data_IF_618672236567
#
_entry.id   IF_618672236567
#
_cell.length_a   1.000
_cell.length_b   1.000
_cell.length_c   1.000
_cell.angle_alpha   90.00
_cell.angle_beta   90.00
_cell.angle_gamma   90.00
#
_symmetry.space_group_name_H-M   'P 1'
#
loop_
_entity.id
_entity.type
_entity.pdbx_description
1 polymer ?
#
# COMPACT_ATOMS: atom_id res chain seq x y z
N UNK A 1 -62.21 5.86 -2.40
CA UNK A 1 -60.60 6.43 -2.45
C UNK A 1 -60.62 6.90 -4.21
N UNK A 2 -60.16 8.32 -4.09
CA UNK A 2 -60.06 8.50 -5.69
C UNK A 2 -59.46 8.36 -6.40
N UNK A 3 -59.23 8.30 -7.71
CA UNK A 3 -57.93 7.86 -8.51
C UNK A 3 -57.61 8.98 -8.94
N UNK A 4 -57.72 9.67 -8.75
CA UNK A 4 -56.98 11.10 -9.44
C UNK A 4 -55.52 11.22 -9.16
N UNK A 5 -54.87 10.92 -7.87
CA UNK A 5 -53.30 10.35 -7.67
C UNK A 5 -52.42 9.20 -8.28
N UNK A 6 -52.32 9.19 -9.59
CA UNK A 6 -51.96 8.08 -10.69
C UNK A 6 -50.07 8.50 -10.82
N UNK A 7 -49.45 7.18 -10.87
CA UNK A 7 -47.97 7.36 -11.13
C UNK A 7 -48.24 7.52 -12.88
N UNK A 8 -47.07 7.99 -13.37
CA UNK A 8 -46.81 7.82 -14.79
C UNK A 8 -46.00 6.97 -15.22
N UNK A 9 -46.68 6.30 -16.29
CA UNK A 9 -45.85 5.29 -16.82
C UNK A 9 -45.58 5.49 -17.76
N UNK A 10 -46.45 6.35 -19.04
CA UNK A 10 -45.45 6.78 -20.33
C UNK A 10 -45.12 8.43 -19.91
N UNK A 11 -43.77 8.85 -20.07
CA UNK A 11 -43.21 10.12 -20.44
C UNK A 11 -43.98 11.07 -21.32
N UNK A 12 -44.02 12.39 -21.37
CA UNK A 12 -44.38 13.11 -22.10
C UNK A 12 -43.19 13.43 -23.45
N UNK A 13 -43.71 13.36 -24.71
CA UNK A 13 -42.52 13.46 -25.84
C UNK A 13 -42.40 14.85 -26.42
N UNK A 14 -41.11 14.92 -26.34
CA UNK A 14 -40.89 16.26 -27.38
C UNK A 14 -41.31 15.92 -29.06
N UNK A 15 -41.86 17.37 -29.54
CA UNK A 15 -41.44 17.73 -30.83
C UNK A 15 -42.86 18.76 -31.22
N UNK A 16 -43.83 18.85 -30.01
CA UNK A 16 -44.69 19.67 -30.28
C UNK A 16 -44.92 20.85 -29.72
N UNK A 17 -44.08 21.33 -28.97
CA UNK A 17 -43.91 22.49 -28.03
C UNK A 17 -43.30 23.80 -28.76
N UNK A 18 -43.72 24.85 -28.02
CA UNK A 18 -42.69 26.30 -28.47
C UNK A 18 -41.13 25.83 -28.86
N UNK A 19 -41.06 26.05 -29.98
CA UNK A 19 -39.52 25.90 -30.55
C UNK A 19 -39.41 24.36 -31.53
N UNK A 20 -40.23 23.57 -31.29
CA UNK A 20 -40.25 22.36 -31.98
C UNK A 20 -41.59 22.76 -33.07
N UNK A 21 -40.35 21.80 -34.27
CA UNK A 21 -41.95 21.77 -35.40
C UNK A 21 -42.16 22.31 -36.09
N UNK A 22 -42.39 23.04 -36.05
CA UNK A 22 -43.27 24.61 -36.72
C UNK A 22 -42.76 26.31 -36.09
N UNK A 23 -41.26 26.59 -36.77
CA UNK A 23 -41.09 27.89 -36.35
C UNK A 23 -42.15 28.89 -36.77
N UNK A 24 -43.49 28.81 -37.68
CA UNK A 24 -44.26 29.76 -38.04
C UNK A 24 -44.82 30.39 -36.63
N UNK A 25 -44.95 29.84 -35.94
CA UNK A 25 -45.81 30.20 -34.61
C UNK A 25 -45.14 30.85 -33.90
N UNK A 26 -43.98 32.05 -34.00
CA UNK A 26 -43.11 32.73 -32.99
C UNK A 26 -44.15 33.02 -32.01
N UNK A 27 -44.21 32.59 -30.93
CA UNK A 27 -44.47 33.42 -29.86
C UNK A 27 -43.40 34.45 -29.44
N UNK A 28 -43.94 35.61 -28.56
CA UNK A 28 -43.36 36.61 -28.28
C UNK A 28 -42.44 36.25 -26.62
N UNK A 29 -43.47 35.43 -26.24
CA UNK A 29 -43.34 35.47 -24.89
C UNK A 29 -41.55 34.97 -24.94
N UNK A 30 -40.93 35.23 -23.75
CA UNK A 30 -39.08 34.86 -23.88
C UNK A 30 -39.14 34.46 -21.99
N UNK A 31 -38.07 33.79 -21.50
CA UNK A 31 -37.61 33.66 -20.32
C UNK A 31 -36.30 34.76 -20.22
N UNK A 32 -36.01 35.14 -18.86
CA UNK A 32 -35.25 36.01 -18.58
C UNK A 32 -33.79 35.23 -18.67
N UNK A 33 -33.48 33.74 -19.06
CA UNK A 33 -33.07 32.56 -19.12
C UNK A 33 -32.58 32.26 -20.49
N UNK A 34 -33.45 33.21 -21.26
CA UNK A 34 -33.00 32.98 -23.02
C UNK A 34 -32.65 34.37 -23.60
N UNK A 35 -32.59 35.45 -22.76
CA UNK A 35 -31.80 36.32 -22.88
C UNK A 35 -29.71 36.20 -23.42
N UNK A 36 -29.57 36.81 -24.31
CA UNK A 36 -28.43 36.74 -25.14
C UNK A 36 -27.24 36.53 -23.85
N UNK A 37 -26.51 35.27 -23.53
CA UNK A 37 -25.32 35.12 -22.90
C UNK A 37 -24.68 33.93 -23.26
N UNK A 38 -23.17 34.43 -22.93
CA UNK A 38 -22.53 33.58 -23.74
C UNK A 38 -22.54 32.92 -25.25
N UNK A 39 -22.30 34.28 -25.39
CA UNK A 39 -22.46 34.57 -27.07
C UNK A 39 -20.91 34.05 -27.99
N UNK A 40 -19.94 34.01 -27.34
CA UNK A 40 -18.66 33.86 -27.87
C UNK A 40 -18.40 32.06 -27.15
N UNK A 41 -18.30 31.66 -28.35
CA UNK A 41 -17.62 29.65 -27.96
C UNK A 41 -16.49 30.49 -27.29
N UNK A 42 -15.67 29.19 -26.76
CA UNK A 42 -14.01 29.04 -26.50
C UNK A 42 -13.94 27.80 -27.36
N UNK A 43 -12.80 27.93 -28.10
CA UNK A 43 -11.33 27.06 -28.87
C UNK A 43 -10.54 27.18 -27.99
N UNK A 44 -10.39 25.52 -27.68
CA UNK A 44 -8.92 25.10 -27.42
C UNK A 44 -7.59 25.69 -28.14
N UNK A 45 -6.86 26.66 -27.11
CA UNK A 45 -5.35 27.33 -27.88
C UNK A 45 -4.08 25.61 -27.80
N UNK A 46 -3.05 26.16 -28.53
CA UNK A 46 -2.22 25.33 -28.38
C UNK A 46 -1.91 25.00 -27.23
N UNK A 47 -1.41 23.55 -26.97
CA UNK A 47 -0.95 23.50 -25.61
C UNK A 47 -1.60 22.91 -24.58
N UNK A 48 -3.15 23.33 -24.97
CA UNK A 48 -4.74 23.02 -24.11
C UNK A 48 -5.10 21.55 -24.84
N UNK A 49 -4.58 20.86 -25.21
CA UNK A 49 -5.14 19.54 -25.74
C UNK A 49 -6.33 19.88 -27.18
N UNK A 50 -5.35 20.73 -28.00
CA UNK A 50 -5.90 20.86 -29.17
C UNK A 50 -5.60 19.24 -30.33
N UNK A 51 -6.44 19.28 -31.26
CA UNK A 51 -6.43 17.92 -32.17
C UNK A 51 -5.30 17.46 -32.64
N UNK A 52 -4.85 18.90 -32.52
CA UNK A 52 -3.36 18.47 -33.45
C UNK A 52 -2.48 18.42 -32.21
N UNK A 53 -2.61 18.31 -31.83
CA UNK A 53 -1.56 18.14 -30.48
C UNK A 53 -1.76 17.15 -30.25
N UNK A 54 -3.11 16.67 -30.16
CA UNK A 54 -3.11 15.03 -29.42
C UNK A 54 -2.90 14.27 -31.01
N UNK A 55 -3.23 14.49 -31.90
CA UNK A 55 -2.43 13.74 -33.11
C UNK A 55 -1.05 13.33 -33.08
N UNK A 56 -0.58 13.82 -32.75
CA UNK A 56 1.23 13.97 -32.71
C UNK A 56 1.27 13.02 -31.06
N UNK A 57 0.99 12.62 -30.04
CA UNK A 57 1.51 12.33 -28.60
C UNK A 57 0.81 10.55 -28.46
N UNK A 58 1.85 10.15 -28.03
CA UNK A 58 1.79 8.29 -28.25
C UNK A 58 1.04 8.45 -26.71
N UNK A 59 -0.22 8.27 -26.49
CA UNK A 59 -0.75 8.58 -25.15
C UNK A 59 -0.50 7.15 -24.60
N UNK A 60 -0.74 6.27 -24.97
CA UNK A 60 0.18 4.77 -24.57
C UNK A 60 1.33 4.85 -23.67
N UNK A 61 2.41 5.60 -24.00
CA UNK A 61 3.91 5.44 -23.84
C UNK A 61 3.59 6.93 -22.53
N UNK A 62 3.18 7.74 -22.68
CA UNK A 62 2.70 8.78 -21.76
C UNK A 62 2.02 8.49 -20.51
N UNK A 63 1.14 7.65 -21.04
CA UNK A 63 0.34 6.98 -19.97
C UNK A 63 1.06 5.84 -18.96
N UNK A 64 1.70 5.28 -19.50
CA UNK A 64 2.69 4.38 -18.76
C UNK A 64 3.69 4.74 -18.15
N UNK A 65 4.37 6.19 -18.53
CA UNK A 65 5.40 6.69 -17.99
C UNK A 65 5.11 7.33 -16.29
N UNK A 66 3.63 8.11 -16.97
CA UNK A 66 2.68 9.04 -15.74
C UNK A 66 2.11 7.25 -14.62
N UNK A 67 1.71 6.53 -14.70
CA UNK A 67 1.57 5.53 -13.97
C UNK A 67 2.96 4.69 -13.14
N UNK A 68 4.39 4.95 -13.83
CA UNK A 68 5.43 4.58 -13.36
C UNK A 68 5.61 5.40 -12.12
N UNK A 69 5.56 6.53 -12.96
CA UNK A 69 6.31 7.94 -11.38
C UNK A 69 4.87 7.91 -10.40
N UNK A 70 3.95 7.55 -10.87
CA UNK A 70 2.84 7.50 -9.50
C UNK A 70 2.94 6.51 -8.44
N UNK A 71 3.25 5.49 -9.32
CA UNK A 71 3.27 4.09 -8.54
C UNK A 71 4.75 3.93 -7.59
N UNK A 72 5.64 4.53 -7.85
CA UNK A 72 6.91 5.10 -7.37
C UNK A 72 6.51 5.93 -6.30
N UNK A 73 5.94 7.40 -6.25
CA UNK A 73 5.44 7.90 -5.64
C UNK A 73 4.28 7.58 -4.48
N UNK A 74 3.68 6.69 -4.54
CA UNK A 74 2.42 6.07 -4.24
C UNK A 74 3.43 4.62 -2.65
N UNK A 75 4.26 4.16 -3.56
CA UNK A 75 5.35 2.93 -2.43
C UNK A 75 6.59 4.50 -2.05
N UNK A 76 6.94 5.53 -2.30
CA UNK A 76 7.58 6.69 -1.59
C UNK A 76 6.53 6.64 -0.15
N UNK A 77 5.67 6.76 0.02
CA UNK A 77 4.42 7.49 0.82
C UNK A 77 4.33 6.44 1.65
N UNK A 78 4.35 5.37 1.29
CA UNK A 78 3.93 4.20 2.02
C UNK A 78 4.64 3.87 2.47
N UNK A 79 6.20 3.80 2.02
CA UNK A 79 7.46 3.16 2.90
C UNK A 79 7.58 4.48 4.15
N UNK A 80 7.30 5.79 3.80
CA UNK A 80 7.47 6.65 4.57
C UNK A 80 6.65 6.77 5.64
N UNK A 81 5.20 6.61 5.53
CA UNK A 81 3.98 5.53 6.41
C UNK A 81 4.58 4.84 7.53
N UNK A 82 5.45 3.58 6.63
CA UNK A 82 5.94 2.47 7.25
C UNK A 82 6.80 2.62 8.68
N UNK A 83 7.97 3.80 8.02
CA UNK A 83 8.69 3.77 9.17
C UNK A 83 8.64 4.78 10.61
N UNK A 84 7.23 4.93 10.67
CA UNK A 84 6.67 5.39 11.76
C UNK A 84 5.99 3.99 12.58
N UNK A 85 6.03 2.83 12.04
CA UNK A 85 5.41 1.72 12.65
C UNK A 85 6.06 0.32 12.25
N UNK A 86 6.78 0.30 12.88
CA UNK A 86 7.47 -1.51 13.47
C UNK A 86 7.70 -2.33 12.57
N UNK A 87 9.30 -2.66 12.43
CA UNK A 87 10.33 -3.56 11.73
C UNK A 87 9.95 -4.77 12.01
N UNK A 88 8.61 -5.42 12.62
CA UNK A 88 8.98 -6.82 12.91
C UNK A 88 7.85 -7.75 12.55
N UNK A 89 7.07 -7.62 11.64
CA UNK A 89 5.97 -8.53 11.47
C UNK A 89 5.58 -8.58 10.04
N UNK A 90 6.61 -7.69 8.95
CA UNK A 90 6.22 -7.89 7.56
C UNK A 90 6.76 -9.46 7.04
N UNK A 91 8.02 -9.76 7.59
CA UNK A 91 8.39 -11.03 7.67
C UNK A 91 7.71 -12.33 7.73
N UNK A 92 6.87 -12.72 8.37
CA UNK A 92 6.03 -13.51 8.44
C UNK A 92 5.07 -13.66 7.16
N UNK A 93 4.15 -12.63 6.64
CA UNK A 93 3.02 -12.29 5.96
C UNK A 93 3.52 -12.77 4.63
N UNK A 94 4.71 -12.23 3.69
CA UNK A 94 5.13 -12.65 2.75
C UNK A 94 5.84 -14.13 2.83
N UNK A 95 5.85 -14.91 3.68
CA UNK A 95 6.30 -16.43 3.62
C UNK A 95 4.97 -17.23 3.08
N UNK A 96 3.57 -16.65 4.11
CA UNK A 96 2.54 -17.50 3.96
C UNK A 96 1.75 -17.17 2.13
N UNK A 97 2.33 -16.10 1.86
CA UNK A 97 1.64 -15.75 0.39
C UNK A 97 2.68 -16.54 -1.14
N UNK A 98 3.43 -16.87 -0.16
CA UNK A 98 4.75 -17.49 -1.34
C UNK A 98 4.28 -19.13 -1.18
N UNK A 99 4.19 -19.33 0.09
CA UNK A 99 3.75 -20.59 0.13
C UNK A 99 2.51 -21.32 -0.67
N UNK A 100 1.47 -20.50 -0.71
CA UNK A 100 0.42 -20.27 -1.15
C UNK A 100 0.35 -20.58 -2.89
N UNK A 101 0.91 -19.73 -3.26
CA UNK A 101 1.34 -19.26 -4.35
C UNK A 101 2.04 -20.59 -5.27
N UNK A 102 2.97 -21.44 -4.64
CA UNK A 102 3.77 -22.25 -5.23
C UNK A 102 2.93 -23.90 -4.87
N UNK A 103 1.66 -23.68 -4.12
CA UNK A 103 0.81 -25.28 -4.31
C UNK A 103 -0.50 -25.03 -5.22
N UNK A 104 -0.65 -23.92 -6.31
CA UNK A 104 -1.66 -23.56 -7.14
C UNK A 104 -1.02 -24.37 -8.33
N UNK A 105 0.17 -24.72 -8.99
CA UNK A 105 0.80 -24.71 -9.91
C UNK A 105 1.30 -26.46 -10.12
N UNK A 106 0.65 -26.84 -9.94
CA UNK A 106 1.24 -28.45 -10.06
C UNK A 106 0.68 -29.96 -10.50
N UNK A 107 0.19 -29.09 -12.07
CA UNK A 107 -0.08 -30.10 -12.94
C UNK A 107 -0.31 -29.29 -14.51
N UNK A 108 1.23 -29.47 -15.13
CA UNK A 108 1.34 -29.65 -15.95
C UNK A 108 3.02 -30.13 -16.47
N UNK A 109 2.75 -30.91 -16.69
CA UNK A 109 4.03 -32.41 -17.15
C UNK A 109 3.29 -32.83 -18.46
N UNK A 110 4.24 -32.81 -19.70
CA UNK A 110 4.42 -32.76 -20.82
C UNK A 110 5.82 -32.68 -21.33
N UNK A 111 6.99 -33.24 -21.04
CA UNK A 111 7.62 -34.36 -21.50
C UNK A 111 8.52 -34.37 -23.00
N UNK A 112 9.35 -35.11 -22.74
CA UNK A 112 10.36 -34.82 -23.36
C UNK A 112 10.55 -34.22 -25.21
N UNK A 113 11.24 -33.56 -25.64
CA UNK A 113 12.15 -33.48 -26.78
C UNK A 113 13.30 -32.83 -27.12
N UNK A 114 14.62 -33.87 -26.54
CA UNK A 114 15.67 -34.23 -27.60
C UNK A 114 15.95 -34.03 -28.65
N UNK A 115 16.74 -33.33 -29.30
CA UNK A 115 17.74 -33.39 -30.76
C UNK A 115 17.65 -32.75 -31.78
N UNK A 116 18.90 -32.46 -31.73
CA UNK A 116 19.77 -31.79 -33.53
C UNK A 116 20.05 -30.26 -32.55
N UNK A 117 21.28 -30.44 -32.42
CA UNK A 117 22.90 -30.76 -33.09
C UNK A 117 23.06 -30.06 -34.31
N UNK A 118 23.10 -28.87 -34.44
CA UNK A 118 24.18 -27.59 -35.70
C UNK A 118 25.26 -27.15 -35.26
N UNK A 119 26.30 -27.38 -35.60
CA UNK A 119 27.62 -27.62 -34.73
C UNK A 119 27.78 -25.80 -35.81
N UNK A 120 28.53 -24.72 -35.63
CA UNK A 120 29.36 -23.56 -36.53
C UNK A 120 30.14 -22.92 -35.45
N UNK A 121 31.42 -23.28 -34.98
CA UNK A 121 32.48 -22.70 -35.00
C UNK A 121 32.76 -21.72 -34.22
N UNK A 122 33.48 -21.71 -33.13
CA UNK A 122 34.68 -20.89 -33.03
C UNK A 122 35.21 -21.05 -31.71
N UNK A 123 35.85 -22.45 -31.52
CA UNK A 123 37.03 -23.18 -30.18
C UNK A 123 38.32 -22.54 -29.61
N UNK A 124 38.45 -21.37 -29.02
CA UNK A 124 38.88 -21.08 -28.66
C UNK A 124 39.31 -19.67 -27.49
N UNK A 125 37.97 -18.79 -27.79
CA UNK A 125 37.50 -17.42 -26.55
C UNK A 125 36.74 -18.41 -25.68
N UNK A 126 36.21 -19.85 -25.97
CA UNK A 126 35.30 -19.84 -24.77
C UNK A 126 35.12 -20.34 -23.33
N UNK A 127 36.56 -21.27 -23.53
CA UNK A 127 37.58 -21.91 -22.67
C UNK A 127 37.71 -20.86 -21.28
N UNK A 128 38.82 -20.00 -21.68
CA UNK A 128 38.85 -19.06 -21.00
C UNK A 128 38.01 -18.16 -20.35
N UNK A 129 37.20 -17.93 -20.60
CA UNK A 129 35.83 -17.58 -20.40
C UNK A 129 35.21 -18.00 -19.13
N UNK A 130 34.96 -19.40 -18.85
CA UNK A 130 34.64 -20.67 -18.20
C UNK A 130 35.35 -20.33 -16.78
N UNK A 131 36.41 -20.63 -17.33
CA UNK A 131 38.12 -20.71 -16.08
C UNK A 131 37.75 -19.45 -15.22
N UNK A 132 37.57 -18.38 -15.73
CA UNK A 132 37.91 -16.94 -15.19
C UNK A 132 36.22 -16.91 -14.64
N UNK A 133 35.43 -16.96 -14.48
CA UNK A 133 33.79 -17.14 -13.92
C UNK A 133 33.97 -18.28 -12.97
N UNK A 134 34.34 -19.72 -13.11
CA UNK A 134 34.76 -20.61 -12.06
C UNK A 134 35.74 -20.01 -10.95
N UNK A 135 36.90 -18.98 -11.53
CA UNK A 135 37.58 -18.18 -10.57
C UNK A 135 36.72 -17.53 -9.45
N UNK A 136 36.32 -16.42 -9.96
CA UNK A 136 35.18 -15.33 -10.00
C UNK A 136 34.19 -15.76 -8.40
N UNK A 137 33.78 -17.14 -9.09
CA UNK A 137 32.83 -17.90 -8.30
C UNK A 137 33.70 -18.63 -7.10
N UNK A 138 35.08 -19.38 -7.29
CA UNK A 138 35.25 -19.71 -6.05
C UNK A 138 35.54 -18.75 -4.91
N UNK A 139 36.29 -17.40 -5.86
CA UNK A 139 36.85 -16.01 -4.72
C UNK A 139 35.29 -15.70 -4.12
N UNK A 140 34.64 -15.19 -4.94
CA UNK A 140 33.11 -15.12 -3.66
C UNK A 140 32.18 -16.23 -2.49
N UNK A 141 33.00 -17.38 -3.11
CA UNK A 141 32.27 -18.13 -2.27
C UNK A 141 33.41 -18.30 -0.96
N UNK A 142 34.59 -18.19 -1.13
CA UNK A 142 35.81 -17.88 0.11
C UNK A 142 35.18 -16.53 1.11
N UNK A 143 35.09 -15.78 0.15
CA UNK A 143 34.39 -14.17 0.67
C UNK A 143 33.40 -14.46 1.68
N UNK A 144 32.56 -15.11 1.20
CA UNK A 144 31.29 -15.50 2.07
C UNK A 144 31.30 -16.51 2.88
N UNK A 145 32.11 -17.33 2.34
CA UNK A 145 32.66 -18.37 3.90
C UNK A 145 33.10 -17.24 4.77
N UNK A 146 34.38 -16.79 4.88
CA UNK A 146 34.97 -15.74 5.83
C UNK A 146 33.89 -14.57 6.74
N UNK A 147 33.01 -14.20 5.41
CA UNK A 147 31.95 -13.24 6.27
C UNK A 147 30.96 -13.82 7.13
N UNK A 148 30.70 -14.84 7.01
CA UNK A 148 29.44 -15.91 6.98
C UNK A 148 29.96 -16.46 8.73
N UNK A 149 31.70 -16.71 8.60
CA UNK A 149 32.44 -17.41 10.15
C UNK A 149 32.47 -15.91 11.12
N UNK A 150 33.12 -14.64 9.81
CA UNK A 150 33.05 -13.69 11.32
C UNK A 150 31.86 -12.63 11.93
N UNK A 151 30.66 -13.37 11.56
CA UNK A 151 29.21 -12.70 12.31
C UNK A 151 29.54 -13.68 12.86
N UNK A 152 29.20 -15.61 12.07
CA UNK A 152 29.28 -16.42 13.89
C UNK A 152 29.97 -16.00 14.87
N UNK A 153 31.41 -15.60 14.79
CA UNK A 153 31.81 -15.22 15.67
C UNK A 153 31.30 -14.71 16.92
N UNK A 154 30.74 -13.54 16.09
CA UNK A 154 30.23 -12.46 16.79
C UNK A 154 28.79 -12.16 17.23
N UNK A 155 27.81 -13.17 17.17
CA UNK A 155 26.88 -14.30 17.70
C UNK A 155 27.05 -15.21 18.70
N UNK A 156 28.38 -15.80 18.93
CA UNK A 156 28.79 -16.25 19.76
C UNK A 156 29.40 -15.84 20.81
N UNK A 157 30.09 -14.86 20.86
CA UNK A 157 30.71 -13.64 21.52
C UNK A 157 29.85 -12.68 22.37
N UNK A 158 28.32 -12.06 21.06
CA UNK A 158 27.35 -11.79 22.06
C UNK A 158 26.69 -13.27 22.66
N UNK A 159 26.50 -13.97 22.46
CA UNK A 159 25.74 -14.46 23.82
C UNK A 159 26.19 -15.46 24.58
N UNK A 160 27.95 -15.47 24.72
CA UNK A 160 28.72 -15.63 25.66
C UNK A 160 28.61 -14.50 26.62
N UNK A 161 28.70 -13.02 26.14
CA UNK A 161 28.40 -11.64 27.24
C UNK A 161 27.01 -11.65 27.29
N UNK A 162 25.89 -12.28 26.94
CA UNK A 162 24.56 -12.78 27.49
C UNK A 162 23.96 -13.63 28.43
N UNK A 163 24.95 -14.70 28.58
CA UNK A 163 24.87 -16.13 29.68
C UNK A 163 25.82 -15.30 30.50
N UNK A 164 26.82 -13.89 30.52
CA UNK A 164 27.33 -13.92 31.28
C UNK A 164 27.10 -12.39 31.97
N UNK A 165 26.27 -11.61 31.89
CA UNK A 165 25.78 -10.02 32.17
C UNK A 165 23.96 -10.63 32.16
N UNK A 166 23.70 -11.84 32.05
CA UNK A 166 22.23 -12.61 32.26
C UNK A 166 21.94 -13.08 33.76
N UNK A 167 23.08 -13.25 34.39
CA UNK A 167 23.23 -13.02 36.02
C UNK A 167 23.19 -11.99 36.84
N UNK A 168 22.07 -12.16 37.71
CA UNK A 168 22.11 -11.03 38.60
C UNK A 168 22.80 -11.78 39.80
N UNK A 169 22.97 -12.45 40.21
CA UNK A 169 24.05 -12.95 41.88
C UNK A 169 25.22 -12.76 41.23
N UNK A 170 25.69 -12.36 40.34
CA UNK A 170 27.37 -11.87 40.34
C UNK A 170 27.26 -10.31 39.73
N UNK A 171 26.48 -9.91 40.17
CA UNK A 171 26.42 -8.38 40.34
C UNK A 171 26.32 -7.55 41.66
N UNK A 172 26.13 -8.69 42.99
CA UNK A 172 25.82 -8.37 43.81
C UNK A 172 26.94 -7.92 44.54
N UNK A 173 28.59 -7.74 44.09
CA UNK A 173 29.60 -8.20 44.68
C UNK A 173 30.51 -6.56 44.89
N UNK A 174 29.74 -5.75 45.79
CA UNK A 174 30.27 -4.14 45.77
C UNK A 174 29.31 -3.48 46.52
N UNK A 175 29.49 -3.05 47.88
CA UNK A 175 29.87 -3.49 49.30
C UNK A 175 28.72 -3.94 50.29
N UNK A 176 28.46 -4.67 50.59
CA UNK A 176 27.70 -5.42 51.83
C UNK A 176 28.43 -4.93 53.06
N UNK A 177 28.42 -3.90 53.72
CA UNK A 177 28.77 -3.56 55.03
C UNK A 177 27.80 -2.53 55.90
N UNK A 178 26.98 -3.52 56.46
CA UNK A 178 26.23 -2.76 57.96
C UNK A 178 25.31 -1.63 58.05
N UNK A 179 24.09 -2.05 58.90
CA UNK A 179 23.97 -1.66 59.23
C UNK A 179 23.39 0.19 59.57
N UNK A 180 21.90 0.48 59.20
CA UNK A 180 21.72 1.21 59.41
C UNK A 180 20.01 1.81 58.53
N UNK A 181 18.88 1.95 59.44
CA UNK A 181 17.40 2.81 58.75
C UNK A 181 17.70 3.77 57.85
N UNK A 182 17.72 3.27 56.67
CA UNK A 182 16.97 4.53 56.02
C UNK A 182 15.57 3.64 55.29
N UNK A 183 14.85 4.13 55.35
CA UNK A 183 13.32 3.86 54.68
C UNK A 183 13.19 4.22 53.27
N UNK A 184 13.87 3.24 52.74
CA UNK A 184 13.51 2.59 50.89
C UNK A 184 11.74 3.25 51.30
N UNK A 185 12.13 4.47 50.53
CA UNK A 185 10.71 5.11 49.98
C UNK A 185 10.64 5.18 48.67
N UNK A 186 10.99 3.16 48.15
CA UNK A 186 9.81 2.34 47.37
C UNK A 186 8.95 2.97 47.43
N UNK A 187 8.41 3.25 46.33
CA UNK A 187 6.59 3.23 46.63
C UNK A 187 5.99 1.81 46.61
N UNK A 188 5.76 0.83 47.44
CA UNK A 188 5.81 -0.12 47.38
C UNK A 188 4.18 -0.54 46.72
N UNK A 189 3.37 0.65 46.79
CA UNK A 189 2.32 0.09 45.84
C UNK A 189 2.22 1.47 44.98
N UNK A 190 1.88 1.46 43.59
CA UNK A 190 1.57 2.52 42.60
C UNK A 190 0.18 2.91 43.06
N UNK A 191 -0.15 3.61 42.97
CA UNK A 191 -1.73 4.65 43.07
C UNK A 191 -2.49 4.12 42.00
N UNK A 192 -2.20 3.22 40.87
CA UNK A 192 -2.88 2.79 39.80
C UNK A 192 -2.80 0.72 39.81
N UNK A 193 -2.36 0.40 41.29
CA UNK A 193 -2.33 -1.09 41.52
C UNK A 193 -3.55 -1.32 41.76
N UNK A 194 -4.68 -0.59 42.67
CA UNK A 194 -6.15 -1.02 43.36
C UNK A 194 -6.89 -0.31 41.75
N UNK A 195 -7.00 -0.81 41.34
CA UNK A 195 -7.63 -0.52 39.95
C UNK A 195 -8.18 -1.99 39.17
N UNK A 196 -9.67 -2.30 39.38
CA UNK A 196 -10.04 -3.74 38.83
C UNK A 196 -10.07 -4.15 37.24
N UNK A 197 -9.58 -3.10 36.66
CA UNK A 197 -9.54 -2.68 35.26
C UNK A 197 -8.01 -1.98 34.79
N UNK A 198 -7.36 -3.16 34.32
CA UNK A 198 -5.95 -2.50 33.59
C UNK A 198 -6.07 -2.84 32.11
N UNK A 199 -5.71 -1.66 31.49
CA UNK A 199 -5.12 -1.57 30.07
C UNK A 199 -6.09 -2.16 29.08
N UNK A 200 -7.55 -2.09 29.21
CA UNK A 200 -8.87 -2.13 28.42
C UNK A 200 -8.87 -1.82 26.98
N UNK A 201 -7.70 -0.31 26.50
CA UNK A 201 -7.22 0.22 25.71
C UNK A 201 -6.07 -0.35 24.81
N UNK A 202 -5.44 -1.38 25.63
CA UNK A 202 -3.83 -1.67 24.96
C UNK A 202 -4.38 -2.17 23.33
N UNK A 203 -4.06 -1.02 22.40
CA UNK A 203 -4.31 -2.23 20.92
C UNK A 203 -5.06 -1.32 19.81
N UNK A 204 -5.65 -0.40 20.51
CA UNK A 204 -7.47 0.11 20.16
C UNK A 204 -6.56 0.85 18.69
N UNK A 205 -5.65 1.53 18.91
CA UNK A 205 -4.85 2.70 17.87
C UNK A 205 -5.01 1.66 16.51
N UNK A 206 -4.88 0.51 16.10
CA UNK A 206 -4.22 -0.41 15.13
C UNK A 206 -5.50 -0.41 14.67
N UNK A 207 -6.78 -0.40 14.97
CA UNK A 207 -8.20 -0.67 14.44
C UNK A 207 -8.89 0.49 13.61
N UNK A 208 -8.67 1.53 14.18
CA UNK A 208 -9.02 3.22 14.18
C UNK A 208 -8.23 3.18 12.98
N UNK A 209 -6.83 2.79 12.20
CA UNK A 209 -6.63 3.39 11.14
C UNK A 209 -6.29 2.91 9.69
N UNK A 210 -7.61 1.91 9.96
CA UNK A 210 -7.90 1.26 8.26
C UNK A 210 -9.13 2.39 8.06
N UNK A 211 -9.12 3.56 6.99
CA UNK A 211 -9.49 4.12 6.24
C UNK A 211 -10.35 3.37 5.30
N UNK A 212 -11.63 2.32 5.44
CA UNK A 212 -12.45 1.74 4.78
C UNK A 212 -13.67 2.60 4.08
N UNK A 213 -13.74 2.77 2.73
CA UNK A 213 -14.55 3.24 1.79
C UNK A 213 -15.94 2.03 1.88
N UNK A 214 -16.85 2.53 2.29
CA UNK A 214 -17.85 1.19 2.40
C UNK A 214 -19.06 2.09 1.51
N UNK A 215 -19.49 1.45 0.41
CA UNK A 215 -20.50 1.95 -0.33
C UNK A 215 -22.30 1.58 0.18
N UNK A 216 -21.92 2.26 1.02
CA UNK A 216 -23.36 2.34 2.12
C UNK A 216 -23.77 3.68 2.97
N UNK A 217 -24.82 3.76 2.27
CA UNK A 217 -24.84 5.36 3.09
C UNK A 217 -25.12 5.23 4.11
N UNK A 218 -25.79 4.04 5.28
CA UNK A 218 -26.18 3.90 6.51
C UNK A 218 -25.06 3.09 7.66
N UNK A 219 -24.44 2.85 6.96
CA UNK A 219 -23.13 1.72 7.44
C UNK A 219 -22.07 2.54 7.20
N UNK A 220 -21.61 3.78 6.39
CA UNK A 220 -20.64 3.96 6.19
C UNK A 220 -20.16 5.03 7.79
N UNK A 221 -18.81 4.87 8.06
CA UNK A 221 -17.95 5.79 8.48
C UNK A 221 -18.45 7.14 9.21
N UNK A 222 -18.60 7.42 7.89
CA UNK A 222 -19.15 8.96 7.34
C UNK A 222 -20.87 8.99 8.38
N UNK A 223 -21.67 8.42 7.50
CA UNK A 223 -23.17 8.38 8.70
C UNK A 223 -23.02 8.30 10.44
N UNK A 224 -22.46 7.29 10.36
CA UNK A 224 -22.62 6.63 11.67
C UNK A 224 -21.46 7.89 12.87
N UNK A 225 -20.59 8.73 12.34
CA UNK A 225 -20.33 9.83 12.86
C UNK A 225 -21.17 11.38 12.46
N UNK A 226 -21.64 11.00 11.52
CA UNK A 226 -23.16 12.18 11.42
C UNK A 226 -24.12 11.80 12.31
N UNK A 227 -24.29 10.77 12.94
CA UNK A 227 -25.66 10.19 13.59
C UNK A 227 -25.11 10.47 14.88
N UNK A 228 -23.68 10.08 15.43
CA UNK A 228 -23.28 10.36 16.77
C UNK A 228 -23.39 12.08 17.18
N UNK A 229 -22.86 13.03 16.17
CA UNK A 229 -22.78 14.07 16.77
C UNK A 229 -23.97 14.95 16.32
N UNK A 230 -25.10 14.53 15.67
CA UNK A 230 -26.24 15.19 15.28
C UNK A 230 -27.33 14.68 16.15
N UNK A 231 -27.67 13.62 16.55
CA UNK A 231 -28.44 12.85 17.52
C UNK A 231 -27.76 12.62 19.02
N UNK A 232 -27.78 12.68 20.05
CA UNK A 232 -27.09 12.55 21.35
C UNK A 232 -28.55 11.31 22.04
#
# INVERSE_FOLDING_TARGET
>A
MTTAHRPTFFPARGGTARGEGDLSKLSAQYSSKDMPSHTKMKYRQTGQGTEDDLRKKDLRRELEDKERNAAREKRARESASSTSSNHSKRQRMDQIAAESAAAVDADEAVDELNSSDEDDSDEDDTAALMAELEKIKKERAEEKAARDEEIKEKEEKERMANILAGNPLLNESGPSGSSGSSGDFTVKRRWDDDVVFKNCAKGVEERKKNVTFINDAIRSEFHKKFMDKYIK
#
